data_IF_674612737916
#
_entry.id   IF_674612737916
#
_cell.length_a   1.000
_cell.length_b   1.000
_cell.length_c   1.000
_cell.angle_alpha   90.00
_cell.angle_beta   90.00
_cell.angle_gamma   90.00
#
_symmetry.space_group_name_H-M   'P 1'
#
loop_
_entity.id
_entity.type
_entity.pdbx_description
1 polymer ?
#
# COMPACT_ATOMS: atom_id res chain seq x y z
N UNK A 1 -10.98 30.21 -1.23
CA UNK A 1 -9.40 29.56 -0.89
C UNK A 1 -8.59 29.32 -2.32
N UNK A 2 -7.47 28.98 -1.61
CA UNK A 2 -6.33 29.74 -2.86
C UNK A 2 -6.55 28.29 -3.24
N UNK A 3 -5.86 28.60 -4.59
CA UNK A 3 -5.95 26.80 -5.19
C UNK A 3 -4.74 25.95 -4.96
N UNK A 4 -5.45 24.89 -4.01
CA UNK A 4 -4.58 23.87 -3.53
C UNK A 4 -3.43 23.45 -5.28
N UNK A 5 -2.14 23.99 -4.84
CA UNK A 5 -1.21 23.74 -6.28
C UNK A 5 -1.01 22.54 -6.39
N UNK A 6 -1.91 21.88 -7.43
CA UNK A 6 -1.31 20.68 -8.64
C UNK A 6 0.30 20.55 -8.62
N UNK A 7 0.59 19.27 -8.15
CA UNK A 7 2.05 18.84 -8.56
C UNK A 7 1.60 17.68 -9.79
N UNK A 8 2.34 17.79 -11.11
CA UNK A 8 2.50 16.72 -11.63
C UNK A 8 3.73 16.09 -11.69
N UNK A 9 3.74 14.96 -11.22
CA UNK A 9 4.68 13.94 -10.82
C UNK A 9 5.26 13.32 -12.08
N UNK A 10 4.23 12.87 -12.96
CA UNK A 10 4.60 12.40 -14.48
C UNK A 10 3.76 12.64 -14.97
N UNK A 11 3.63 12.95 -16.87
CA UNK A 11 2.46 12.82 -17.69
C UNK A 11 3.33 12.36 -19.42
N UNK A 12 2.72 11.71 -19.72
CA UNK A 12 3.35 11.64 -21.40
C UNK A 12 1.88 12.40 -22.03
N UNK A 13 2.07 13.38 -21.72
CA UNK A 13 0.22 14.16 -22.81
C UNK A 13 0.46 15.55 -22.74
N UNK A 14 0.04 16.06 -23.97
CA UNK A 14 0.49 17.43 -24.17
C UNK A 14 0.05 18.42 -22.83
N UNK A 15 0.80 19.52 -22.47
CA UNK A 15 0.88 20.36 -21.44
C UNK A 15 -0.83 21.18 -21.51
N UNK A 16 -1.56 21.06 -22.54
CA UNK A 16 -2.78 21.67 -22.29
C UNK A 16 -3.88 20.64 -21.81
N UNK A 17 -3.55 19.53 -22.19
CA UNK A 17 -3.95 18.18 -22.00
C UNK A 17 -4.04 18.46 -20.84
N UNK A 18 -2.54 17.90 -19.84
CA UNK A 18 -2.11 17.94 -18.38
C UNK A 18 -3.14 19.30 -17.85
N UNK A 19 -3.39 20.80 -18.20
CA UNK A 19 -3.87 21.46 -17.64
C UNK A 19 -5.38 21.16 -17.35
N UNK A 20 -6.07 20.74 -18.74
CA UNK A 20 -7.47 20.42 -18.37
C UNK A 20 -7.19 19.56 -17.26
N UNK A 21 -6.47 18.38 -17.33
CA UNK A 21 -6.79 17.69 -16.31
C UNK A 21 -7.31 18.11 -14.78
N UNK A 22 -6.14 18.85 -14.83
CA UNK A 22 -5.98 19.64 -12.98
C UNK A 22 -6.99 20.29 -13.12
N UNK A 23 -7.60 20.96 -13.94
CA UNK A 23 -8.51 22.08 -13.78
C UNK A 23 -9.72 20.92 -13.43
N UNK A 24 -10.15 19.94 -14.70
CA UNK A 24 -11.80 19.28 -14.05
C UNK A 24 -11.35 17.97 -12.66
N UNK A 25 -10.22 18.25 -12.22
CA UNK A 25 -9.77 17.10 -11.07
C UNK A 25 -10.08 18.56 -9.96
N UNK A 26 -9.36 19.99 -10.10
CA UNK A 26 -10.27 20.28 -9.09
C UNK A 26 -11.67 20.67 -8.70
N UNK A 27 -12.49 20.67 -9.87
CA UNK A 27 -13.87 21.04 -9.69
C UNK A 27 -14.32 19.82 -9.29
N UNK A 28 -13.85 18.96 -9.53
CA UNK A 28 -14.67 17.32 -9.35
C UNK A 28 -14.25 17.29 -7.83
N UNK A 29 -13.42 17.88 -7.20
CA UNK A 29 -13.08 17.81 -6.00
C UNK A 29 -13.83 19.06 -4.81
N UNK A 30 -14.19 19.64 -5.74
CA UNK A 30 -14.79 20.63 -5.07
C UNK A 30 -16.34 20.43 -4.71
N UNK A 31 -16.62 19.31 -6.03
CA UNK A 31 -18.52 19.39 -5.66
C UNK A 31 -18.21 17.28 -5.51
N UNK A 32 -17.44 16.78 -5.23
CA UNK A 32 -17.75 15.89 -4.70
C UNK A 32 -16.70 15.77 -3.53
N UNK A 33 -17.34 14.46 -2.71
CA UNK A 33 -16.31 14.17 -1.42
C UNK A 33 -15.48 12.28 -1.65
N UNK A 34 -16.83 11.85 -2.13
CA UNK A 34 -15.97 10.19 -2.93
C UNK A 34 -15.48 10.37 -4.19
N UNK A 35 -14.06 9.55 -3.82
CA UNK A 35 -13.43 9.11 -5.20
C UNK A 35 -13.90 8.58 -6.20
N UNK A 36 -14.55 7.97 -6.22
CA UNK A 36 -15.58 6.79 -7.13
C UNK A 36 -16.22 8.01 -8.28
N UNK A 37 -16.80 9.12 -7.44
CA UNK A 37 -17.72 10.27 -8.29
C UNK A 37 -16.39 11.34 -8.60
N UNK A 38 -15.45 11.34 -8.26
CA UNK A 38 -14.37 11.87 -8.64
C UNK A 38 -13.65 11.11 -9.64
N UNK A 39 -13.52 10.41 -9.95
CA UNK A 39 -12.91 9.41 -10.92
C UNK A 39 -13.85 9.26 -12.42
N UNK A 40 -14.99 9.05 -12.15
CA UNK A 40 -16.02 9.07 -12.97
C UNK A 40 -16.18 10.15 -13.46
N UNK A 41 -16.17 11.45 -13.12
CA UNK A 41 -16.46 12.70 -13.93
C UNK A 41 -15.29 12.94 -14.90
N UNK A 42 -14.14 12.83 -14.07
CA UNK A 42 -12.47 12.83 -14.94
C UNK A 42 -12.52 12.25 -15.96
N UNK A 43 -13.03 10.36 -15.97
CA UNK A 43 -12.82 9.67 -17.31
C UNK A 43 -13.99 10.39 -17.78
N UNK A 44 -15.29 10.26 -17.53
CA UNK A 44 -16.28 10.46 -18.66
C UNK A 44 -15.96 11.85 -19.55
N UNK A 45 -15.45 12.93 -18.39
CA UNK A 45 -14.63 14.47 -19.28
C UNK A 45 -13.81 13.63 -20.36
N UNK A 46 -12.51 13.15 -20.31
CA UNK A 46 -11.89 12.87 -20.92
C UNK A 46 -12.25 11.59 -22.01
N UNK A 47 -13.36 11.12 -21.70
CA UNK A 47 -13.68 9.88 -23.15
C UNK A 47 -14.22 10.64 -23.88
N UNK A 48 -15.12 12.02 -23.73
CA UNK A 48 -15.53 12.67 -24.12
C UNK A 48 -14.91 13.99 -25.01
N UNK A 49 -13.86 14.61 -24.59
CA UNK A 49 -12.75 15.21 -25.41
C UNK A 49 -11.67 14.25 -26.26
N UNK A 50 -11.64 13.42 -25.92
CA UNK A 50 -10.42 12.92 -26.41
C UNK A 50 -10.38 11.25 -26.92
N UNK A 51 -11.71 10.86 -26.76
CA UNK A 51 -11.97 9.65 -27.45
C UNK A 51 -12.04 8.56 -26.81
N UNK A 52 -12.68 7.79 -26.64
CA UNK A 52 -13.09 6.23 -25.48
C UNK A 52 -12.33 5.13 -24.80
N UNK A 53 -12.21 5.13 -23.61
CA UNK A 53 -11.13 3.97 -23.48
C UNK A 53 -10.27 4.66 -22.33
N UNK A 54 -10.40 5.64 -21.68
CA UNK A 54 -9.93 6.29 -20.49
C UNK A 54 -10.11 5.65 -19.66
N UNK A 55 -8.99 5.19 -18.19
CA UNK A 55 -9.22 4.91 -16.91
C UNK A 55 -8.87 5.64 -16.31
N UNK A 56 -9.66 6.57 -14.89
CA UNK A 56 -8.95 7.15 -14.01
C UNK A 56 -8.94 6.36 -12.78
N UNK A 57 -8.24 6.76 -12.01
CA UNK A 57 -8.19 6.33 -10.83
C UNK A 57 -7.50 7.60 -9.52
N UNK A 58 -8.17 7.27 -8.70
CA UNK A 58 -8.02 8.80 -7.69
C UNK A 58 -8.35 8.32 -6.56
N UNK A 59 -7.35 8.46 -5.42
CA UNK A 59 -7.15 8.01 -4.04
C UNK A 59 -6.07 9.25 -2.95
N UNK A 60 -6.48 9.01 -1.65
CA UNK A 60 -5.04 9.56 -0.77
C UNK A 60 -4.01 9.48 -0.88
N UNK A 61 -3.94 8.28 -1.59
CA UNK A 61 -2.19 7.41 -1.13
C UNK A 61 -2.27 6.85 -2.79
N UNK A 62 -2.66 7.60 -4.29
CA UNK A 62 -2.27 7.24 -5.06
C UNK A 62 -0.72 7.96 -5.62
N UNK A 63 0.39 7.18 -5.90
CA UNK A 63 1.66 7.44 -5.81
C UNK A 63 2.60 8.18 -4.83
N UNK A 64 2.02 8.50 -3.58
CA UNK A 64 2.65 8.20 -2.31
C UNK A 64 3.34 7.17 -1.49
N UNK A 65 4.80 6.69 -2.15
CA UNK A 65 5.23 6.05 -1.45
C UNK A 65 5.39 6.71 0.16
N UNK A 66 4.60 6.15 0.89
CA UNK A 66 4.07 6.79 2.00
C UNK A 66 5.23 6.72 2.78
N UNK A 67 5.80 7.55 3.59
CA UNK A 67 6.41 7.23 4.46
C UNK A 67 5.49 7.52 5.81
N UNK A 68 5.20 6.01 5.93
CA UNK A 68 4.25 5.65 7.02
C UNK A 68 5.03 6.19 8.42
N UNK A 69 4.12 6.99 9.41
CA UNK A 69 4.73 7.42 10.39
C UNK A 69 4.96 5.71 11.50
N UNK A 70 4.13 5.01 11.22
CA UNK A 70 4.27 3.51 11.75
C UNK A 70 5.45 2.22 10.19
N UNK A 71 6.82 3.51 10.21
CA UNK A 71 7.62 2.96 9.16
C UNK A 71 8.38 1.61 9.54
N UNK A 72 7.69 0.20 8.82
CA UNK A 72 8.56 -1.12 9.36
C UNK A 72 9.73 -0.71 9.32
N UNK A 73 10.67 -0.98 9.97
CA UNK A 73 12.39 -0.63 10.15
C UNK A 73 12.36 -2.35 9.86
N UNK A 74 13.61 -2.73 8.02
CA UNK A 74 13.52 -3.67 8.58
C UNK A 74 14.97 -4.37 9.02
N UNK A 75 15.19 -5.41 9.79
CA UNK A 75 16.35 -6.22 10.39
C UNK A 75 16.84 -7.38 9.52
N UNK A 76 16.33 -7.91 9.24
CA UNK A 76 16.86 -9.04 8.28
C UNK A 76 15.33 -8.99 7.39
N UNK A 77 16.21 -9.84 5.70
CA UNK A 77 15.43 -10.43 5.05
C UNK A 77 16.13 -11.31 3.90
N UNK A 78 15.49 -12.03 3.21
CA UNK A 78 15.74 -12.79 2.14
C UNK A 78 14.68 -13.25 1.17
N UNK A 79 13.71 -11.96 1.01
CA UNK A 79 12.93 -11.97 -0.19
C UNK A 79 12.82 -10.46 -1.09
N UNK A 80 12.01 -10.42 -2.08
CA UNK A 80 11.86 -9.29 -3.03
C UNK A 80 11.06 -7.94 -1.76
N UNK A 81 11.58 -6.85 -2.21
CA UNK A 81 11.23 -5.69 -2.51
C UNK A 81 8.93 -5.72 -2.03
N UNK A 82 8.74 -6.01 -3.11
CA UNK A 82 7.18 -6.13 -3.21
C UNK A 82 6.79 -7.23 -2.21
N UNK A 83 7.30 -7.79 -1.42
CA UNK A 83 6.62 -9.10 -1.18
C UNK A 83 7.35 -8.66 0.37
N UNK A 84 8.06 -7.88 0.66
CA UNK A 84 8.44 -6.77 2.37
C UNK A 84 7.61 -6.03 2.34
N UNK A 85 7.17 -5.60 1.59
CA UNK A 85 5.77 -4.26 1.73
C UNK A 85 4.49 -4.68 1.66
N UNK A 86 4.73 -5.82 0.84
CA UNK A 86 2.99 -6.58 1.48
C UNK A 86 3.12 -7.30 2.98
N UNK A 87 4.59 -7.66 3.59
CA UNK A 87 4.52 -7.96 4.72
C UNK A 87 4.25 -6.63 5.92
N UNK A 88 4.95 -5.42 5.25
CA UNK A 88 4.83 -4.53 6.30
C UNK A 88 3.28 -4.10 6.48
N UNK A 89 2.45 -4.47 5.01
CA UNK A 89 0.96 -3.90 5.13
C UNK A 89 0.58 -4.39 5.97
N UNK A 90 0.78 -6.06 5.63
CA UNK A 90 -0.42 -6.79 6.04
C UNK A 90 -0.31 -6.64 8.19
N UNK A 91 0.72 -6.64 8.68
CA UNK A 91 1.00 -5.93 9.58
C UNK A 91 0.48 -4.89 10.50
N UNK A 92 0.78 -3.63 9.58
CA UNK A 92 -0.09 -2.51 9.38
C UNK A 92 -1.81 -2.88 10.17
N UNK A 93 -1.93 -3.51 8.68
CA UNK A 93 -3.82 -3.92 9.28
C UNK A 93 -3.64 -4.68 10.39
N UNK A 94 -2.90 -5.92 10.53
CA UNK A 94 -3.07 -6.09 11.58
C UNK A 94 -3.41 -5.46 13.23
N UNK A 95 -2.34 -4.41 13.48
CA UNK A 95 -2.01 -3.78 14.17
C UNK A 95 -3.33 -2.48 14.04
N UNK A 96 -4.55 -2.12 13.49
CA UNK A 96 -5.48 -1.61 13.63
C UNK A 96 -6.42 -2.29 13.88
N UNK A 97 -6.11 -3.71 13.77
CA UNK A 97 -7.88 -4.39 14.63
C UNK A 97 -7.60 -5.13 15.85
N UNK A 98 -5.91 -5.56 15.82
CA UNK A 98 -6.05 -6.49 17.09
C UNK A 98 -4.35 -6.11 17.89
N UNK A 99 -4.67 -6.22 19.39
CA UNK A 99 -4.14 -5.85 20.35
C UNK A 99 -3.27 -7.07 20.84
N UNK A 100 -3.84 -8.36 20.80
CA UNK A 100 -2.67 -9.68 21.10
C UNK A 100 -1.76 -9.99 20.40
N UNK A 101 -0.98 -10.31 20.31
CA UNK A 101 0.46 -10.67 19.54
C UNK A 101 0.17 -11.33 18.90
N UNK A 102 -0.61 -12.97 19.36
CA UNK A 102 -1.07 -14.05 18.78
C UNK A 102 -2.00 -13.77 17.40
N UNK A 103 -2.75 -12.65 18.07
CA UNK A 103 -4.35 -12.44 16.76
C UNK A 103 -3.26 -11.98 15.66
N UNK A 104 -2.30 -10.54 16.14
CA UNK A 104 -1.79 -10.36 14.72
C UNK A 104 -1.10 -11.28 14.02
N UNK A 105 -0.18 -12.58 14.75
CA UNK A 105 0.35 -13.21 14.39
C UNK A 105 0.01 -14.48 13.42
N UNK A 106 -1.48 -14.65 14.17
CA UNK A 106 -2.77 -15.73 12.92
C UNK A 106 -2.89 -14.59 11.87
N UNK A 107 -2.82 -13.09 11.93
CA UNK A 107 -3.65 -12.43 11.33
C UNK A 107 -2.84 -12.43 9.73
N UNK A 108 -1.46 -12.33 10.12
CA UNK A 108 -0.32 -11.91 8.98
C UNK A 108 -0.09 -13.37 8.45
N UNK A 109 0.07 -14.66 9.74
CA UNK A 109 0.32 -15.80 8.13
C UNK A 109 -0.99 -15.96 8.04
N UNK A 110 -2.13 -15.96 8.55
CA UNK A 110 -3.15 -16.42 7.33
C UNK A 110 -3.48 -15.77 6.01
N UNK A 111 -2.86 -14.58 6.31
CA UNK A 111 -2.91 -13.26 4.91
C UNK A 111 -2.01 -13.71 3.42
N UNK A 112 -0.80 -14.38 4.53
CA UNK A 112 0.42 -14.83 3.63
C UNK A 112 0.30 -16.00 3.39
N UNK A 113 -0.60 -16.92 3.63
CA UNK A 113 -1.29 -18.71 3.38
C UNK A 113 -2.04 -18.19 2.33
N UNK A 114 -3.36 -17.37 2.37
CA UNK A 114 -4.05 -17.16 1.13
C UNK A 114 -3.43 -16.27 0.21
N UNK A 115 -2.57 -16.02 0.17
CA UNK A 115 -2.27 -14.95 -1.07
C UNK A 115 -1.16 -15.73 -1.95
N UNK A 116 -0.01 -16.47 -1.12
CA UNK A 116 1.01 -17.18 -1.56
C UNK A 116 1.29 -18.66 -1.45
N UNK A 117 -0.11 -19.14 -1.16
CA UNK A 117 0.24 -20.14 -0.18
C UNK A 117 0.93 -20.88 0.89
N UNK A 118 0.10 -21.98 1.35
CA UNK A 118 0.54 -22.25 2.61
C UNK A 118 1.94 -22.89 2.46
N UNK A 119 3.32 -23.28 2.99
CA UNK A 119 2.69 -23.20 4.92
C UNK A 119 3.65 -21.74 5.80
N UNK A 120 3.12 -20.54 5.74
CA UNK A 120 3.52 -19.33 6.17
C UNK A 120 3.87 -19.59 8.00
N UNK A 121 4.70 -19.26 8.61
CA UNK A 121 4.81 -18.89 9.88
C UNK A 121 5.34 -17.49 10.11
N UNK A 122 4.47 -16.95 11.41
CA UNK A 122 4.72 -15.69 11.80
C UNK A 122 4.47 -15.75 13.09
N UNK A 123 6.02 -14.80 13.93
CA UNK A 123 6.10 -14.60 15.46
C UNK A 123 6.00 -13.20 15.21
N UNK A 124 5.47 -12.81 16.70
CA UNK A 124 5.57 -10.99 17.02
C UNK A 124 5.44 -11.08 18.52
N UNK A 125 6.41 -10.26 18.87
CA UNK A 125 6.90 -10.07 20.12
C UNK A 125 7.52 -8.88 20.25
N UNK A 126 8.08 -8.30 21.67
CA UNK A 126 8.88 -7.53 21.81
C UNK A 126 10.46 -7.56 21.20
N UNK A 127 11.06 -8.66 22.49
CA UNK A 127 12.26 -9.30 22.01
C UNK A 127 12.35 -10.95 22.04
N UNK A 128 13.12 -11.51 20.50
CA UNK A 128 13.02 -12.99 20.55
C UNK A 128 14.27 -12.98 20.05
N UNK A 129 14.92 -14.12 20.39
CA UNK A 129 15.96 -15.00 19.68
C UNK A 129 14.98 -16.14 18.83
N UNK A 130 15.72 -15.99 17.37
CA UNK A 130 15.20 -17.57 16.84
C UNK A 130 16.37 -18.24 16.03
N UNK A 131 16.13 -19.27 16.11
CA UNK A 131 17.46 -20.29 15.22
C UNK A 131 16.20 -21.32 14.60
N UNK A 132 16.05 -21.59 13.36
CA UNK A 132 15.48 -21.97 12.65
C UNK A 132 15.73 -22.42 11.12
N UNK A 133 15.57 -23.54 9.81
CA UNK A 133 15.29 -23.57 8.79
C UNK A 133 13.75 -22.70 8.12
N UNK A 134 14.32 -21.79 6.78
CA UNK A 134 13.57 -21.69 6.06
C UNK A 134 13.69 -21.81 4.75
N UNK A 135 12.40 -21.85 3.99
CA UNK A 135 12.81 -21.52 2.25
C UNK A 135 13.40 -20.22 1.94
N UNK A 136 14.41 -20.41 1.18
CA UNK A 136 15.38 -19.35 -0.08
C UNK A 136 14.30 -18.17 -0.10
N UNK A 137 14.46 -17.09 -0.36
CA UNK A 137 13.73 -15.83 -0.50
C UNK A 137 12.27 -15.71 0.04
N UNK A 138 11.83 -16.21 1.12
CA UNK A 138 10.85 -16.41 2.04
C UNK A 138 11.20 -15.50 3.49
N UNK A 139 11.79 -14.63 3.67
CA UNK A 139 12.56 -14.45 5.00
C UNK A 139 12.23 -12.76 5.55
N UNK A 140 11.74 -12.53 6.03
CA UNK A 140 11.95 -11.06 7.12
C UNK A 140 11.58 -10.91 8.31
N UNK A 141 12.38 -9.98 8.73
CA UNK A 141 12.11 -9.53 10.51
C UNK A 141 12.22 -8.30 9.77
N UNK A 142 11.42 -7.56 10.69
CA UNK A 142 11.21 -5.93 10.88
C UNK A 142 9.94 -5.39 12.06
N UNK A 143 10.83 -4.25 12.42
CA UNK A 143 10.31 -3.79 13.58
C UNK A 143 9.06 -2.84 13.28
N UNK A 144 7.59 -2.56 13.88
CA UNK A 144 6.93 -1.59 13.61
C UNK A 144 6.21 -1.45 15.02
N UNK A 145 5.82 -0.59 15.44
CA UNK A 145 4.81 0.07 16.75
C UNK A 145 5.64 -0.39 18.07
N UNK A 146 6.57 -0.34 18.13
CA UNK A 146 7.21 -0.79 19.31
C UNK A 146 6.95 -2.66 19.25
N UNK A 147 6.73 -3.39 17.90
CA UNK A 147 6.51 -4.73 17.89
C UNK A 147 7.85 -5.40 16.84
N UNK A 148 7.98 -6.52 17.00
CA UNK A 148 9.12 -7.23 16.39
C UNK A 148 8.63 -8.41 15.78
N UNK A 149 8.13 -8.80 14.45
CA UNK A 149 7.75 -9.22 13.34
C UNK A 149 8.86 -10.13 12.97
N UNK A 150 8.85 -11.59 12.63
CA UNK A 150 9.60 -12.37 12.36
C UNK A 150 8.26 -13.24 11.30
N UNK A 151 8.44 -13.22 9.42
CA UNK A 151 7.30 -13.90 8.80
C UNK A 151 8.68 -14.82 8.06
N UNK A 152 8.50 -15.95 7.79
CA UNK A 152 8.85 -16.96 7.02
C UNK A 152 8.23 -17.95 6.45
N UNK A 153 8.63 -18.94 5.29
CA UNK A 153 7.84 -19.94 5.17
C UNK A 153 9.40 -21.29 5.47
N UNK A 154 8.72 -22.47 6.12
CA UNK A 154 9.68 -23.19 6.56
C UNK A 154 10.27 -23.75 5.63
N UNK A 155 11.00 -24.79 5.42
CA UNK A 155 11.91 -25.69 4.75
C UNK A 155 11.68 -27.16 5.02
#
# INVERSE_FOLDING_TARGET
MPHAKAYVKQADMLDQMQQEAVNHAYEALHCNTQYMDIAKHLRTHFDHCYGPSWSCVVGKDFGTYRKNEAKAVIKETDMLEELQQQAANCAYEALQHHQQYMDIARYVRKRFDDLYGPSWSCVVGADFGASFAYEKKHLISFQMKGKTFLLFRGA
#
